data_IF_625382075996
#
_entry.id   IF_625382075996
#
_cell.length_a   1.000
_cell.length_b   1.000
_cell.length_c   1.000
_cell.angle_alpha   90.00
_cell.angle_beta   90.00
_cell.angle_gamma   90.00
#
_symmetry.space_group_name_H-M   'P 1'
#
loop_
_entity.id
_entity.type
_entity.pdbx_description
1 polymer ?
#
# COMPACT_ATOMS: atom_id res chain seq x y z
N UNK A 1 15.44 18.44 66.14
CA UNK A 1 14.92 16.64 66.45
C UNK A 1 13.92 16.62 65.45
N UNK A 2 14.45 15.72 64.52
CA UNK A 2 14.57 14.13 64.32
C UNK A 2 13.09 13.37 63.64
N UNK A 3 12.82 13.08 62.81
CA UNK A 3 13.43 12.19 61.99
C UNK A 3 13.00 11.82 60.64
N UNK A 4 13.97 11.86 59.63
CA UNK A 4 13.76 10.81 58.73
C UNK A 4 13.26 9.35 59.02
N UNK A 5 12.60 8.74 57.92
CA UNK A 5 12.32 7.23 57.46
C UNK A 5 12.10 7.38 56.50
N UNK A 6 13.21 6.83 55.81
CA UNK A 6 13.26 6.02 54.89
C UNK A 6 12.61 4.47 54.50
N UNK A 7 11.83 4.26 53.72
CA UNK A 7 11.35 3.31 53.38
C UNK A 7 11.36 2.45 51.59
N UNK A 8 13.17 2.34 51.73
CA UNK A 8 13.01 1.75 50.19
C UNK A 8 12.40 0.30 50.04
N UNK A 9 11.25 -0.04 49.69
CA UNK A 9 10.70 -1.46 49.00
C UNK A 9 11.95 -1.88 48.32
N UNK A 10 12.38 -2.85 48.40
CA UNK A 10 13.52 -3.67 47.62
C UNK A 10 12.30 -4.59 46.99
N UNK A 11 12.57 -4.22 45.35
CA UNK A 11 11.49 -5.67 44.73
C UNK A 11 12.72 -6.37 44.42
N UNK A 12 12.98 -7.41 45.02
CA UNK A 12 13.64 -8.95 44.06
C UNK A 12 12.62 -9.74 43.22
N UNK A 13 13.49 -8.90 42.11
CA UNK A 13 13.31 -10.19 40.85
C UNK A 13 13.58 -11.56 41.10
N UNK A 14 12.60 -12.26 40.90
CA UNK A 14 13.19 -14.11 40.44
C UNK A 14 12.55 -13.91 39.40
N UNK A 15 13.03 -14.22 38.26
CA UNK A 15 12.40 -14.38 37.08
C UNK A 15 12.83 -16.14 36.77
N UNK A 16 11.46 -17.03 36.93
CA UNK A 16 11.61 -18.46 36.72
C UNK A 16 11.66 -18.62 34.99
N UNK A 17 11.93 -19.62 34.25
CA UNK A 17 12.27 -19.49 33.18
C UNK A 17 10.88 -20.12 32.49
N UNK A 18 10.99 -20.26 31.21
CA UNK A 18 9.74 -20.36 30.61
C UNK A 18 9.24 -21.82 30.36
N UNK A 19 7.86 -22.13 30.64
CA UNK A 19 6.98 -23.28 31.16
C UNK A 19 5.83 -22.88 31.36
N UNK A 20 4.97 -23.21 29.97
CA UNK A 20 3.47 -23.38 30.11
C UNK A 20 2.64 -22.53 30.69
N UNK A 21 2.00 -21.45 30.36
CA UNK A 21 1.31 -20.93 30.74
C UNK A 21 -0.28 -21.58 30.66
N UNK A 22 -0.75 -22.13 31.69
CA UNK A 22 -2.19 -23.11 32.18
C UNK A 22 -2.85 -22.64 33.46
N UNK A 23 -3.84 -21.57 33.34
CA UNK A 23 -4.63 -21.32 34.63
C UNK A 23 -3.93 -20.62 36.36
N UNK A 24 -2.92 -19.42 35.88
CA UNK A 24 -2.57 -18.85 37.02
C UNK A 24 -3.35 -17.35 37.22
N UNK A 25 -3.70 -17.45 38.04
CA UNK A 25 -4.41 -15.68 38.80
C UNK A 25 -3.39 -15.35 39.15
N UNK A 26 -3.33 -13.96 38.69
CA UNK A 26 -2.24 -13.20 39.54
C UNK A 26 -3.25 -11.79 40.39
N UNK A 27 -2.48 -11.58 41.74
CA UNK A 27 -3.20 -10.72 42.25
C UNK A 27 -1.93 -9.49 42.46
N UNK A 28 -2.70 -8.22 42.76
CA UNK A 28 -1.55 -7.02 42.54
C UNK A 28 -2.25 -6.12 43.34
N UNK A 29 -1.46 -5.21 43.69
CA UNK A 29 -1.63 -4.07 44.32
C UNK A 29 -1.78 -2.98 43.87
N UNK A 30 -2.67 -1.96 43.85
CA UNK A 30 -2.66 -0.52 43.08
C UNK A 30 -3.49 0.63 44.17
N UNK A 31 -2.41 1.59 45.05
CA UNK A 31 -2.80 2.23 45.58
C UNK A 31 -3.68 1.88 47.17
N UNK A 32 -3.63 0.54 47.53
CA UNK A 32 -3.53 0.01 48.92
C UNK A 32 -5.00 -0.92 48.54
N UNK A 33 -5.73 -1.17 46.88
CA UNK A 33 -6.38 -1.61 46.86
C UNK A 33 -6.17 -3.25 46.20
N UNK A 34 -6.52 -4.48 46.42
CA UNK A 34 -6.05 -5.71 45.88
C UNK A 34 -7.35 -6.00 44.52
N UNK A 35 -6.59 -6.50 43.55
CA UNK A 35 -7.40 -6.50 42.31
C UNK A 35 -6.85 -7.75 42.24
N UNK A 36 -7.72 -8.99 41.63
CA UNK A 36 -7.33 -9.93 41.06
C UNK A 36 -7.75 -10.87 39.53
N UNK A 37 -6.77 -10.76 38.34
CA UNK A 37 -7.57 -10.76 37.00
C UNK A 37 -7.31 -12.36 36.85
N UNK A 38 -8.22 -13.28 36.55
CA UNK A 38 -8.41 -14.31 35.64
C UNK A 38 -7.70 -14.24 34.15
N UNK A 39 -6.90 -15.29 33.70
CA UNK A 39 -6.64 -15.00 32.36
C UNK A 39 -5.70 -14.28 31.76
N UNK A 40 -4.99 -14.02 31.93
CA UNK A 40 -3.55 -12.41 31.73
C UNK A 40 -2.32 -13.32 30.36
N UNK A 41 -2.24 -13.02 29.57
CA UNK A 41 -1.20 -13.21 28.95
C UNK A 41 0.18 -12.78 29.29
N UNK A 42 1.18 -13.16 30.04
CA UNK A 42 2.01 -12.55 30.56
C UNK A 42 2.91 -11.73 28.97
N UNK A 43 3.05 -11.49 27.82
CA UNK A 43 4.16 -10.94 27.07
C UNK A 43 3.53 -9.79 26.75
N UNK A 44 2.93 -8.58 27.42
CA UNK A 44 2.76 -7.14 27.25
C UNK A 44 2.52 -6.72 28.57
N UNK A 45 2.95 -7.02 29.49
CA UNK A 45 2.73 -6.18 30.86
C UNK A 45 4.12 -5.15 31.44
N UNK A 46 4.49 -3.74 30.98
CA UNK A 46 4.95 -3.01 31.05
C UNK A 46 4.32 -2.39 32.37
N UNK A 47 4.85 -2.39 33.68
CA UNK A 47 5.33 -1.53 34.13
C UNK A 47 5.75 0.14 34.36
N UNK A 48 5.42 1.39 33.80
CA UNK A 48 6.17 2.46 34.19
C UNK A 48 5.16 3.31 34.69
N UNK A 49 5.93 3.64 35.83
CA UNK A 49 5.62 4.88 37.17
C UNK A 49 4.15 3.61 37.57
N UNK A 50 4.36 3.12 38.18
CA UNK A 50 3.12 2.22 39.01
C UNK A 50 1.71 2.40 38.31
N UNK A 51 2.02 1.88 36.72
CA UNK A 51 0.43 2.27 36.05
C UNK A 51 1.00 0.95 35.14
N UNK A 52 0.14 0.16 35.56
CA UNK A 52 -0.20 -1.14 34.45
C UNK A 52 -0.92 -0.93 32.94
N UNK A 53 0.30 -0.73 32.03
CA UNK A 53 -0.47 -0.27 30.80
C UNK A 53 -0.26 -1.81 30.13
N UNK A 54 -1.47 -2.34 29.88
CA UNK A 54 -1.93 -3.58 29.43
C UNK A 54 -1.79 -2.86 27.76
N UNK A 55 -0.60 -3.28 27.25
CA UNK A 55 -0.38 -3.33 25.67
C UNK A 55 -1.34 -4.54 25.27
N UNK A 56 -2.65 -3.98 24.64
CA UNK A 56 -3.31 -4.54 23.53
C UNK A 56 -2.93 -4.61 22.42
N UNK A 57 -2.27 -5.59 22.05
CA UNK A 57 -0.68 -5.90 20.72
C UNK A 57 -1.97 -6.51 20.27
N UNK A 58 -2.50 -5.30 19.01
CA UNK A 58 -3.37 -6.39 17.71
C UNK A 58 -2.64 -6.11 16.64
N UNK A 59 -2.45 -7.12 16.12
CA UNK A 59 -1.78 -7.19 14.24
C UNK A 59 -3.07 -7.65 13.20
N UNK A 60 -2.36 -6.45 12.22
CA UNK A 60 -3.37 -6.42 11.43
C UNK A 60 -2.53 -6.82 9.86
N UNK A 61 -3.03 -6.95 8.74
CA UNK A 61 -2.95 -7.91 7.56
C UNK A 61 -3.88 -7.36 6.91
N UNK A 62 -3.45 -8.20 5.29
CA UNK A 62 -4.68 -8.69 4.17
C UNK A 62 -5.27 -9.53 4.76
N UNK A 63 -6.57 -9.43 4.47
CA UNK A 63 -7.94 -10.73 4.90
C UNK A 63 -8.16 -11.20 3.19
N UNK A 64 -8.28 -10.42 2.09
CA UNK A 64 -8.41 -10.64 0.84
C UNK A 64 -8.03 -9.55 -0.06
N UNK A 65 -7.75 -10.05 -1.47
CA UNK A 65 -7.31 -9.13 -2.29
C UNK A 65 -8.22 -9.42 -3.76
N UNK A 66 -8.46 -8.33 -4.70
CA UNK A 66 -9.15 -8.65 -5.64
C UNK A 66 -8.41 -7.04 -6.58
N UNK A 67 -8.48 -7.67 -7.86
CA UNK A 67 -8.32 -6.60 -8.57
C UNK A 67 -9.46 -6.48 -9.79
N UNK A 68 -9.22 -5.05 -10.75
CA UNK A 68 -10.16 -5.14 -12.16
C UNK A 68 -8.85 -4.67 -13.09
N UNK A 69 -9.42 -4.62 -13.98
CA UNK A 69 -8.40 -4.11 -15.55
C UNK A 69 -9.82 -3.71 -16.28
N UNK A 70 -9.91 -2.64 -17.14
CA UNK A 70 -11.07 -2.56 -18.00
C UNK A 70 -10.68 -3.45 -19.57
N UNK A 71 -11.68 -3.53 -19.58
CA UNK A 71 -11.99 -4.90 -21.20
C UNK A 71 -10.83 -4.52 -22.36
N UNK A 72 -10.93 -3.04 -22.55
CA UNK A 72 -10.07 -2.62 -23.56
C UNK A 72 -8.70 -2.43 -23.71
N UNK A 73 -8.26 -3.53 -24.28
CA UNK A 73 -6.56 -4.01 -24.85
C UNK A 73 -5.74 -2.88 -25.79
N UNK A 74 -5.34 -1.73 -25.47
CA UNK A 74 -4.03 -1.03 -26.47
C UNK A 74 -2.84 -2.04 -26.37
N UNK A 75 -2.52 -2.32 -27.63
CA UNK A 75 -1.18 -2.84 -27.94
C UNK A 75 -0.16 -2.11 -28.59
N UNK A 76 1.02 -2.23 -28.09
CA UNK A 76 1.93 -1.43 -28.89
C UNK A 76 2.32 -1.08 -30.37
N UNK A 77 1.62 -2.02 -31.00
CA UNK A 77 0.81 -1.90 -32.70
C UNK A 77 0.10 -0.73 -32.55
N UNK A 78 -0.88 -0.54 -31.91
CA UNK A 78 -1.46 0.47 -31.96
C UNK A 78 -1.58 1.80 -31.72
N UNK A 79 -0.55 1.69 -30.73
CA UNK A 79 0.25 2.69 -30.21
C UNK A 79 1.66 3.35 -31.80
N UNK A 80 1.82 2.41 -32.54
CA UNK A 80 2.72 2.92 -33.66
C UNK A 80 2.01 4.11 -34.53
N UNK A 81 0.53 3.31 -34.80
CA UNK A 81 -0.43 3.92 -35.62
C UNK A 81 -0.68 5.60 -35.10
N UNK A 82 -0.08 5.68 -33.69
CA UNK A 82 -0.22 6.98 -33.38
C UNK A 82 0.64 7.91 -32.86
N UNK A 83 2.01 7.64 -32.66
CA UNK A 83 3.03 8.21 -32.24
C UNK A 83 4.08 7.18 -33.09
N UNK A 84 5.21 8.13 -33.16
CA UNK A 84 6.78 7.64 -33.81
C UNK A 84 7.55 6.30 -33.01
N UNK A 85 6.76 5.28 -32.97
CA UNK A 85 7.42 4.45 -31.93
C UNK A 85 7.61 2.67 -32.61
N UNK A 86 7.84 2.29 -31.68
CA UNK A 86 7.78 0.88 -32.58
C UNK A 86 7.31 -0.36 -30.96
N UNK A 87 7.05 -1.29 -31.57
CA UNK A 87 7.08 -2.59 -30.21
C UNK A 87 8.13 -2.68 -29.76
N UNK A 88 9.13 -3.23 -30.58
CA UNK A 88 10.94 -3.61 -30.32
C UNK A 88 11.09 -2.05 -29.19
N UNK A 89 11.12 -1.09 -29.23
CA UNK A 89 11.43 0.06 -28.78
C UNK A 89 10.70 -0.01 -27.83
N UNK A 90 9.50 0.31 -27.06
CA UNK A 90 8.58 0.26 -26.43
C UNK A 90 9.36 -1.23 -25.48
N UNK A 91 8.99 -2.19 -25.68
CA UNK A 91 9.55 -3.76 -24.74
C UNK A 91 10.82 -3.50 -24.38
N UNK A 92 11.35 -3.12 -25.41
CA UNK A 92 13.25 -3.44 -24.77
C UNK A 92 13.65 -2.15 -23.89
N UNK A 93 12.78 -0.82 -23.51
CA UNK A 93 12.79 0.27 -22.86
C UNK A 93 12.03 0.04 -21.74
N UNK A 94 10.62 -0.49 -21.57
CA UNK A 94 9.79 -1.17 -20.70
C UNK A 94 9.67 -1.59 -20.05
N UNK A 95 9.68 -3.45 -21.13
CA UNK A 95 8.78 -4.63 -20.46
C UNK A 95 7.24 -4.54 -21.55
N UNK A 96 6.84 -3.19 -21.49
CA UNK A 96 5.05 -3.20 -21.89
C UNK A 96 4.74 -4.04 -23.14
N UNK A 97 3.75 -4.34 -23.40
CA UNK A 97 3.24 -5.18 -24.79
C UNK A 97 2.47 -4.67 -24.79
N UNK A 98 1.03 -4.63 -23.86
CA UNK A 98 -0.40 -4.23 -23.63
C UNK A 98 -0.62 -2.98 -22.82
N UNK A 99 -1.77 -2.72 -22.39
CA UNK A 99 -2.55 -1.74 -21.22
C UNK A 99 -3.63 -2.18 -21.83
N UNK A 100 -4.30 -1.90 -20.44
CA UNK A 100 -5.62 -2.07 -20.44
C UNK A 100 -6.38 0.04 -20.23
N UNK A 101 -7.49 0.26 -20.96
CA UNK A 101 -7.69 1.57 -21.12
C UNK A 101 -9.55 1.43 -20.60
N UNK A 102 -9.77 2.44 -19.97
CA UNK A 102 -11.21 2.40 -19.73
C UNK A 102 -11.70 2.79 -20.94
N UNK A 103 -13.20 2.71 -20.33
CA UNK A 103 -14.33 2.79 -21.48
C UNK A 103 -14.62 4.19 -20.74
N UNK A 104 -15.36 5.10 -21.98
CA UNK A 104 -15.63 6.36 -21.68
C UNK A 104 -16.53 6.80 -20.14
N UNK A 105 -17.44 5.35 -20.13
CA UNK A 105 -18.43 5.86 -19.09
C UNK A 105 -17.63 4.66 -18.09
N UNK A 106 -16.68 4.43 -17.95
CA UNK A 106 -15.95 3.75 -16.49
C UNK A 106 -15.35 5.08 -15.78
N UNK A 107 -15.39 5.24 -14.63
CA UNK A 107 -14.79 6.48 -13.69
C UNK A 107 -14.00 5.37 -13.08
N UNK A 108 -12.79 6.59 -12.27
CA UNK A 108 -12.06 5.65 -11.18
C UNK A 108 -12.86 4.78 -10.25
N UNK A 109 -13.91 5.31 -9.84
CA UNK A 109 -14.68 4.45 -8.49
C UNK A 109 -15.50 3.55 -9.14
N UNK A 110 -15.93 3.49 -9.99
CA UNK A 110 -16.25 2.12 -11.12
C UNK A 110 -15.14 0.83 -11.00
N UNK A 111 -14.08 1.01 -11.41
CA UNK A 111 -12.64 0.54 -11.43
C UNK A 111 -12.62 0.17 -9.89
N UNK A 112 -12.56 1.08 -8.72
CA UNK A 112 -12.63 0.60 -7.84
C UNK A 112 -13.48 -0.53 -7.21
N UNK A 113 -14.54 -0.08 -7.17
CA UNK A 113 -16.08 -1.10 -6.80
C UNK A 113 -15.69 -2.72 -7.73
N UNK A 114 -15.41 -2.60 -8.37
CA UNK A 114 -15.34 -3.98 -9.08
C UNK A 114 -13.96 -4.57 -8.57
N UNK A 115 -12.88 -3.75 -8.02
CA UNK A 115 -11.64 -4.64 -7.25
C UNK A 115 -11.97 -4.82 -6.17
N UNK A 116 -12.84 -3.60 -5.38
CA UNK A 116 -13.63 -4.02 -3.69
C UNK A 116 -14.86 -5.22 -3.95
N UNK A 117 -15.34 -5.55 -4.67
CA UNK A 117 -16.39 -6.69 -4.62
C UNK A 117 -15.41 -7.85 -4.29
N UNK A 118 -13.94 -8.32 -5.55
CA UNK A 118 -13.47 -8.99 -5.41
C UNK A 118 -12.93 -9.39 -3.74
N UNK A 119 -12.30 -8.51 -3.52
CA UNK A 119 -11.85 -8.23 -2.25
C UNK A 119 -12.63 -8.79 -0.90
N UNK A 120 -13.94 -8.00 -0.90
CA UNK A 120 -14.47 -8.12 0.19
C UNK A 120 -14.89 -10.01 -0.11
N UNK A 121 -15.14 -10.48 -1.33
CA UNK A 121 -15.44 -11.87 -1.04
C UNK A 121 -14.69 -12.50 -1.21
N UNK A 122 -13.39 -12.58 -1.61
CA UNK A 122 -12.25 -13.05 -0.69
C UNK A 122 -11.82 -12.78 0.71
N UNK A 123 -12.73 -11.83 1.43
CA UNK A 123 -12.10 -11.83 3.07
C UNK A 123 -13.75 -12.24 3.95
N UNK A 124 -14.16 -13.17 2.75
CA UNK A 124 -15.54 -13.32 3.56
C UNK A 124 -16.21 -12.33 4.06
N UNK A 125 -16.00 -10.93 3.72
CA UNK A 125 -16.99 -9.85 4.31
C UNK A 125 -18.23 -9.24 3.33
N UNK A 126 -19.21 -8.51 3.85
CA UNK A 126 -19.98 -7.94 3.42
C UNK A 126 -19.64 -6.37 3.56
N UNK A 127 -20.68 -5.39 2.68
CA UNK A 127 -21.03 -4.12 2.94
C UNK A 127 -21.08 -3.76 4.41
N UNK A 128 -21.92 -4.36 5.18
CA UNK A 128 -22.15 -3.97 6.52
C UNK A 128 -20.96 -4.19 7.23
N UNK A 129 -19.92 -5.22 6.97
CA UNK A 129 -18.36 -5.50 7.97
C UNK A 129 -17.72 -4.35 7.63
N UNK A 130 -17.90 -3.47 6.81
CA UNK A 130 -16.50 -2.42 5.97
C UNK A 130 -16.68 -0.80 6.69
N UNK A 131 -15.94 -0.90 7.85
CA UNK A 131 -15.72 0.27 8.77
C UNK A 131 -15.18 2.09 7.88
N UNK A 132 -14.19 1.29 7.34
CA UNK A 132 -13.75 3.27 6.43
C UNK A 132 -13.14 2.27 5.29
N UNK A 133 -12.87 2.95 4.35
CA UNK A 133 -12.55 2.76 2.63
C UNK A 133 -11.50 3.94 2.57
N UNK A 134 -10.38 3.52 2.43
CA UNK A 134 -8.96 4.23 1.90
C UNK A 134 -8.87 3.93 0.15
N UNK A 135 -9.03 5.02 -0.86
CA UNK A 135 -9.15 4.77 -1.89
C UNK A 135 -7.31 5.69 -2.17
N UNK A 136 -6.52 5.13 -2.69
CA UNK A 136 -5.27 5.52 -2.93
C UNK A 136 -5.56 5.81 -4.50
N UNK A 137 -5.38 7.28 -5.21
CA UNK A 137 -5.58 7.80 -6.27
C UNK A 137 -4.88 9.31 -6.84
N UNK A 138 -4.39 9.42 -7.99
CA UNK A 138 -4.16 10.68 -8.67
C UNK A 138 -5.03 10.99 -9.52
N UNK A 139 -6.11 9.90 -10.11
CA UNK A 139 -6.90 10.28 -11.22
C UNK A 139 -8.37 10.12 -10.61
N UNK A 140 -8.88 10.77 -9.33
CA UNK A 140 -10.07 11.02 -8.83
C UNK A 140 -10.76 11.24 -9.91
N UNK A 141 -12.29 10.83 -9.66
CA UNK A 141 -13.67 11.37 -10.78
C UNK A 141 -13.60 12.45 -10.02
N UNK A 142 -13.48 13.39 -9.56
CA UNK A 142 -13.79 14.64 -9.10
C UNK A 142 -12.19 15.23 -7.95
N UNK A 143 -12.45 16.63 -7.57
CA UNK A 143 -11.23 16.88 -6.75
C UNK A 143 -12.14 17.26 -5.36
N UNK A 144 -13.42 17.26 -5.83
CA UNK A 144 -14.69 17.56 -4.51
C UNK A 144 -16.27 16.67 -4.83
N UNK A 145 -16.77 15.68 -4.28
CA UNK A 145 -16.45 14.79 -3.41
C UNK A 145 -15.13 13.75 -3.60
N UNK A 146 -14.41 13.22 -2.38
CA UNK A 146 -13.45 12.64 -2.85
C UNK A 146 -14.10 11.12 -4.00
N UNK A 147 -12.99 10.47 -4.31
CA UNK A 147 -13.73 9.03 -5.21
C UNK A 147 -14.02 8.10 -3.84
N UNK A 148 -13.52 7.63 -3.18
CA UNK A 148 -13.43 7.13 -1.69
C UNK A 148 -15.46 6.86 -1.00
N UNK A 149 -15.67 8.40 -1.08
CA UNK A 149 -17.25 8.73 -0.64
C UNK A 149 -18.21 7.96 -2.02
N UNK A 150 -17.53 8.29 -3.46
CA UNK A 150 -18.28 7.49 -4.26
C UNK A 150 -18.27 6.11 -4.33
N UNK A 151 -17.49 5.63 -4.07
CA UNK A 151 -17.60 4.22 -3.83
C UNK A 151 -17.83 3.55 -2.33
N UNK A 152 -17.82 4.57 -1.65
CA UNK A 152 -19.13 3.93 -0.28
C UNK A 152 -20.73 4.05 -0.55
N UNK A 153 -20.45 4.68 -1.40
CA UNK A 153 -22.25 5.04 -1.80
C UNK A 153 -22.41 3.44 -2.83
N UNK A 154 -21.58 3.70 -4.07
CA UNK A 154 -22.14 2.35 -4.77
C UNK A 154 -21.81 0.63 -4.17
N UNK A 155 -20.90 1.07 -3.26
CA UNK A 155 -20.75 -0.83 -2.58
C UNK A 155 -21.87 -0.77 -1.82
N UNK A 156 -22.65 0.28 -1.07
CA UNK A 156 -23.90 0.14 -0.10
C UNK A 156 -23.12 0.22 1.57
N UNK A 157 -21.59 0.63 1.74
CA UNK A 157 -21.24 0.68 2.96
C UNK A 157 -21.34 1.77 3.51
N UNK A 158 -23.00 2.00 3.93
CA UNK A 158 -23.72 2.96 4.38
C UNK A 158 -23.24 3.35 5.98
N UNK A 159 -22.26 2.80 6.66
CA UNK A 159 -21.62 3.16 7.47
C UNK A 159 -20.38 3.34 8.01
N UNK A 160 -19.41 2.96 6.86
CA UNK A 160 -18.18 3.33 6.88
C UNK A 160 -17.89 5.05 6.62
N UNK A 161 -17.01 5.29 7.23
CA UNK A 161 -16.01 6.62 6.64
C UNK A 161 -15.56 6.48 5.59
N UNK A 162 -14.97 7.65 5.09
CA UNK A 162 -14.14 7.14 3.33
C UNK A 162 -13.51 8.23 3.31
N UNK A 163 -11.77 8.39 2.31
CA UNK A 163 -11.36 9.53 2.37
C UNK A 163 -10.45 8.97 1.09
N UNK A 164 -9.71 9.99 0.46
CA UNK A 164 -8.92 9.37 -0.66
C UNK A 164 -7.43 9.77 0.12
N UNK A 165 -6.48 9.32 -0.25
CA UNK A 165 -4.87 9.30 -0.36
C UNK A 165 -3.75 9.53 -1.80
N UNK A 166 -3.71 10.54 -1.14
CA UNK A 166 -2.50 11.41 -2.61
C UNK A 166 -1.42 11.53 -2.13
N UNK A 167 -1.03 9.90 -3.19
CA UNK A 167 0.87 9.93 -2.97
C UNK A 167 1.33 9.20 -4.17
N UNK A 168 0.79 9.99 -5.25
CA UNK A 168 1.18 9.06 -6.32
C UNK A 168 1.42 7.80 -6.62
N UNK A 169 2.10 7.06 -7.09
CA UNK A 169 2.25 5.89 -7.43
C UNK A 169 2.65 4.60 -6.57
N UNK A 170 2.96 5.35 -5.22
CA UNK A 170 3.26 4.74 -4.08
C UNK A 170 1.71 4.80 -3.04
N UNK A 171 0.98 5.32 -3.66
CA UNK A 171 -0.43 5.39 -3.31
C UNK A 171 -0.77 3.89 -1.91
N UNK A 172 -1.27 2.79 -2.90
CA UNK A 172 -1.40 1.57 -2.13
C UNK A 172 -0.72 1.08 -0.90
N UNK A 173 1.03 1.83 -1.14
CA UNK A 173 1.54 1.66 -0.20
C UNK A 173 1.10 2.41 1.07
N UNK A 174 1.15 3.66 1.21
CA UNK A 174 0.46 4.59 2.21
C UNK A 174 -0.66 3.82 2.62
N UNK A 175 -1.61 3.36 1.60
CA UNK A 175 -3.26 3.08 2.34
C UNK A 175 -3.11 1.88 3.39
N UNK A 176 -1.89 0.69 2.45
CA UNK A 176 -1.63 -0.39 3.44
C UNK A 176 -1.51 -0.13 4.72
N UNK A 177 -0.55 0.55 5.02
CA UNK A 177 0.55 1.15 6.24
C UNK A 177 -0.38 1.88 7.03
N UNK A 178 -1.45 2.85 6.75
CA UNK A 178 -2.33 3.86 6.91
C UNK A 178 -3.42 2.45 7.89
N UNK A 179 -3.78 1.61 7.32
CA UNK A 179 -4.96 0.88 7.18
C UNK A 179 -4.66 0.02 8.52
N UNK A 180 -3.78 -0.73 8.75
CA UNK A 180 -3.46 -1.61 9.02
C UNK A 180 -2.65 -1.25 10.53
N UNK A 181 -2.45 0.16 10.49
CA UNK A 181 -2.13 0.73 11.53
C UNK A 181 -3.39 1.40 12.01
N UNK A 182 -4.84 1.79 11.56
CA UNK A 182 -5.53 2.14 12.02
C UNK A 182 -6.59 0.68 12.74
N UNK A 183 -6.53 -0.34 12.28
CA UNK A 183 -6.77 -1.55 12.38
C UNK A 183 -6.26 -1.61 14.09
N UNK A 184 -4.71 -1.92 14.21
CA UNK A 184 -3.71 -1.91 15.27
C UNK A 184 -3.93 -1.00 16.67
N UNK A 185 -4.71 0.16 15.98
CA UNK A 185 -5.06 0.73 17.04
C UNK A 185 -6.30 0.89 17.83
N UNK A 186 -7.13 0.08 17.04
CA UNK A 186 -8.53 -0.55 17.34
C UNK A 186 -9.52 0.56 16.85
N UNK A 187 -9.29 1.34 16.14
CA UNK A 187 -10.29 2.01 15.69
C UNK A 187 -11.26 1.59 14.68
N UNK A 188 -11.20 0.55 13.75
CA UNK A 188 -11.56 -0.16 12.85
C UNK A 188 -11.65 -1.84 12.76
N UNK A 189 -12.35 -1.93 12.32
CA UNK A 189 -12.29 -3.89 12.55
C UNK A 189 -12.04 -4.15 10.97
N UNK A 190 -12.73 -3.41 9.90
CA UNK A 190 -12.14 -4.06 8.23
C UNK A 190 -12.00 -2.26 7.83
N UNK A 191 -11.13 -2.36 6.87
CA UNK A 191 -10.99 -1.19 6.11
C UNK A 191 -10.71 -1.36 4.62
N UNK A 192 -11.87 -1.09 3.76
CA UNK A 192 -11.25 -1.13 2.41
C UNK A 192 -10.20 -0.52 2.20
N UNK A 193 -8.81 -1.21 1.12
CA UNK A 193 -7.92 -0.15 0.42
C UNK A 193 -7.90 -0.58 -0.93
N UNK A 194 -7.89 0.89 -1.57
CA UNK A 194 -8.13 0.96 -3.04
C UNK A 194 -7.02 1.51 -3.62
N UNK A 195 -6.31 0.83 -4.42
CA UNK A 195 -5.14 2.04 -5.65
C UNK A 195 -5.94 1.95 -6.76
N UNK A 196 -6.58 3.00 -7.72
CA UNK A 196 -6.95 2.73 -8.78
C UNK A 196 -6.59 3.95 -9.54
N UNK A 197 -6.53 3.77 -10.76
CA UNK A 197 -6.59 5.03 -11.88
C UNK A 197 -6.88 4.72 -12.97
N UNK A 198 -7.26 6.37 -13.42
CA UNK A 198 -7.88 6.23 -15.19
C UNK A 198 -6.49 7.12 -15.88
N UNK A 199 -5.53 6.15 -16.09
CA UNK A 199 -4.33 7.62 -16.60
C UNK A 199 -4.54 7.68 -17.98
N UNK A 200 -5.29 7.15 -18.40
CA UNK A 200 -5.28 7.07 -20.02
C UNK A 200 -6.14 8.62 -20.20
N UNK A 201 -6.76 9.36 -19.35
CA UNK A 201 -7.21 10.37 -19.66
C UNK A 201 -6.14 11.44 -19.18
N UNK A 202 -5.42 11.29 -18.91
CA UNK A 202 -4.41 12.53 -18.08
C UNK A 202 -3.05 12.16 -18.99
N UNK A 203 -2.98 11.43 -19.94
CA UNK A 203 -1.82 11.38 -20.59
C UNK A 203 -1.92 12.00 -21.77
N UNK A 204 -0.59 13.01 -22.38
CA UNK A 204 -0.71 13.39 -23.96
C UNK A 204 -0.48 12.37 -24.76
N UNK A 205 -1.56 11.75 -25.53
CA UNK A 205 -1.45 10.84 -26.50
C UNK A 205 -0.19 11.12 -27.98
N UNK A 206 -0.11 12.37 -28.11
CA UNK A 206 1.22 12.80 -28.88
C UNK A 206 2.79 12.88 -28.70
N UNK A 207 2.62 12.57 -26.89
CA UNK A 207 3.47 12.02 -26.16
C UNK A 207 4.64 10.85 -26.09
N UNK A 208 5.37 10.76 -27.26
CA UNK A 208 5.60 9.02 -26.94
C UNK A 208 6.42 8.45 -25.54
N UNK A 209 7.04 9.47 -25.08
CA UNK A 209 7.82 9.69 -24.02
C UNK A 209 7.19 9.46 -22.46
N UNK A 210 5.35 9.26 -22.39
CA UNK A 210 4.41 8.93 -21.66
C UNK A 210 3.20 8.35 -21.81
N UNK A 211 3.06 8.49 -23.15
CA UNK A 211 1.63 7.50 -23.95
C UNK A 211 1.72 6.24 -23.50
N UNK A 212 3.09 6.06 -24.02
CA UNK A 212 3.59 4.54 -23.84
C UNK A 212 3.86 3.83 -22.96
N UNK A 213 3.55 4.15 -21.80
CA UNK A 213 3.54 4.12 -20.34
C UNK A 213 2.20 3.31 -19.45
N UNK A 214 1.41 4.02 -19.56
CA UNK A 214 0.27 4.32 -18.56
C UNK A 214 -0.45 3.20 -18.67
N UNK A 215 -1.35 2.75 -18.10
CA UNK A 215 -2.69 2.22 -18.24
C UNK A 215 -3.77 2.48 -17.18
N UNK A 216 -4.54 1.54 -17.22
CA UNK A 216 -5.87 2.06 -16.18
C UNK A 216 -6.39 0.70 -15.44
N UNK A 217 -6.78 0.56 -14.21
CA UNK A 217 -6.84 -0.31 -13.52
C UNK A 217 -7.02 -0.35 -11.59
N UNK A 218 -7.31 -1.33 -11.44
CA UNK A 218 -7.62 -1.08 -9.55
C UNK A 218 -7.43 -2.03 -8.98
N UNK A 219 -6.64 -1.89 -7.92
CA UNK A 219 -6.22 -3.53 -6.69
C UNK A 219 -6.31 -3.07 -5.34
N UNK A 220 -7.67 -3.78 -4.89
CA UNK A 220 -7.88 -3.76 -3.71
C UNK A 220 -7.46 -4.56 -2.60
N UNK A 221 -7.54 -4.01 -1.33
CA UNK A 221 -7.94 -5.47 -0.34
C UNK A 221 -8.25 -5.21 0.93
N UNK A 222 -8.93 -5.68 1.43
CA UNK A 222 -9.83 -6.14 2.71
C UNK A 222 -8.49 -6.03 4.01
N UNK A 223 -8.04 -4.83 4.88
CA UNK A 223 -7.46 -5.22 5.88
C UNK A 223 -7.94 -5.40 6.92
N UNK A 224 -7.97 -6.43 8.02
CA UNK A 224 -8.68 -6.61 9.32
C UNK A 224 -7.58 -7.09 10.22
N UNK A 225 -8.10 -7.53 11.33
CA UNK A 225 -7.07 -7.88 12.72
C UNK A 225 -6.86 -9.24 11.97
N UNK A 226 -5.09 -9.99 12.38
CA UNK A 226 -4.97 -10.88 11.80
C UNK A 226 -3.93 -11.59 13.46
N UNK A 227 -3.81 -12.98 13.15
CA UNK A 227 -3.25 -13.81 14.56
C UNK A 227 -2.02 -12.98 14.75
N UNK A 228 -1.33 -13.20 16.15
CA UNK A 228 -0.02 -13.08 16.66
C UNK A 228 1.33 -13.34 15.57
N UNK A 229 1.72 -12.53 14.99
CA UNK A 229 2.97 -12.23 14.13
C UNK A 229 2.62 -12.37 12.79
N UNK A 230 1.34 -12.44 12.68
CA UNK A 230 0.79 -12.40 10.59
C UNK A 230 0.43 -10.71 10.39
N UNK A 231 0.44 -10.51 9.41
CA UNK A 231 0.02 -8.93 8.96
C UNK A 231 1.21 -8.23 8.89
N UNK A 232 1.11 -6.96 8.62
CA UNK A 232 2.10 -5.81 9.00
C UNK A 232 2.84 -6.15 9.68
N UNK A 233 4.26 -6.12 9.44
CA UNK A 233 5.44 -6.32 10.32
C UNK A 233 6.04 -4.65 10.50
N UNK A 234 6.43 -4.21 9.52
CA UNK A 234 6.73 -3.00 9.18
C UNK A 234 6.52 -2.03 8.03
N UNK A 235 6.94 -0.87 8.45
CA UNK A 235 6.43 -0.04 7.23
C UNK A 235 7.12 1.26 7.28
N UNK A 236 7.50 1.58 5.93
CA UNK A 236 8.72 2.69 5.94
C UNK A 236 8.38 3.52 4.77
N UNK A 237 7.75 5.01 5.12
CA UNK A 237 7.46 5.73 4.06
C UNK A 237 8.49 7.02 4.24
N UNK A 238 8.31 7.52 2.98
CA UNK A 238 9.42 8.71 2.66
C UNK A 238 8.59 9.47 1.63
N UNK A 239 9.13 10.87 1.78
CA UNK A 239 8.91 11.93 0.48
C UNK A 239 10.01 13.20 0.45
N UNK A 240 9.94 13.46 -0.61
CA UNK A 240 10.93 14.96 -1.69
C UNK A 240 10.33 15.27 -1.98
N UNK A 241 9.61 16.60 -1.22
CA UNK A 241 8.86 17.64 -2.15
C UNK A 241 9.83 18.97 -3.00
N UNK A 242 11.05 18.08 -3.06
CA UNK A 242 12.14 19.22 -3.83
C UNK A 242 12.44 19.25 -4.82
N UNK A 243 11.89 17.58 -5.29
CA UNK A 243 11.76 17.33 -6.75
C UNK A 243 10.27 16.72 -7.36
N UNK A 244 9.46 17.25 -6.95
CA UNK A 244 8.20 17.55 -7.31
C UNK A 244 7.89 17.55 -8.56
N UNK A 245 8.57 18.09 -9.43
CA UNK A 245 8.30 18.58 -10.33
C UNK A 245 8.98 18.35 -12.06
N UNK A 246 9.48 16.64 -11.44
CA UNK A 246 10.08 16.27 -12.49
C UNK A 246 9.35 14.97 -12.99
N UNK A 247 8.11 14.77 -11.97
CA UNK A 247 6.65 14.20 -12.15
C UNK A 247 5.48 14.83 -11.54
N UNK A 248 4.78 15.19 -11.89
CA UNK A 248 3.98 16.18 -12.25
C UNK A 248 2.80 16.48 -13.11
N UNK A 249 1.53 17.42 -13.17
CA UNK A 249 0.41 17.30 -13.95
C UNK A 249 0.63 18.97 -13.45
N UNK A 250 1.29 19.97 -13.77
CA UNK A 250 1.77 21.42 -13.93
C UNK A 250 0.00 21.86 -13.36
N UNK A 251 -0.83 21.43 -14.57
CA UNK A 251 -2.19 22.43 -14.53
C UNK A 251 -3.69 21.70 -13.89
N UNK A 252 -3.70 21.62 -12.77
CA UNK A 252 -4.92 20.44 -12.44
C UNK A 252 -5.07 20.85 -11.20
N UNK A 253 -4.59 22.03 -10.52
CA UNK A 253 -4.96 22.69 -9.42
C UNK A 253 -5.00 23.92 -8.86
N UNK A 254 -4.91 24.46 -7.90
CA UNK A 254 -5.05 26.28 -6.80
C UNK A 254 -3.55 26.68 -7.60
N UNK A 255 -2.84 25.96 -7.53
CA UNK A 255 -1.47 26.58 -8.18
C UNK A 255 -1.83 26.85 -9.59
N UNK A 256 -2.11 26.35 -10.35
CA UNK A 256 -2.31 26.54 -11.77
C UNK A 256 -3.57 25.87 -12.27
N UNK A 257 -4.43 27.14 -12.03
CA UNK A 257 -5.91 26.19 -13.02
C UNK A 257 -6.07 25.96 -14.39
N UNK A 258 -6.54 24.60 -14.63
CA UNK A 258 -7.21 25.23 -15.96
C UNK A 258 -7.90 25.61 -17.26
N UNK A 259 -6.58 26.49 -17.63
CA UNK A 259 -6.93 27.53 -18.81
C UNK A 259 -7.17 26.90 -20.53
N UNK A 260 -7.57 27.93 -20.89
CA UNK A 260 -7.37 27.64 -22.24
C UNK A 260 -5.81 27.41 -22.69
N UNK A 261 -5.02 28.71 -22.11
CA UNK A 261 -3.39 28.70 -22.30
C UNK A 261 -3.10 27.23 -22.06
N UNK A 262 -3.33 26.67 -20.58
CA UNK A 262 -2.78 25.76 -19.98
C UNK A 262 -3.06 24.19 -20.67
N UNK A 263 -4.20 24.30 -21.51
CA UNK A 263 -4.83 23.24 -22.10
C UNK A 263 -3.63 22.88 -23.76
N UNK A 264 -3.63 24.65 -24.37
CA UNK A 264 -2.82 24.66 -25.95
C UNK A 264 -1.63 24.61 -25.49
N UNK A 265 -1.03 24.50 -24.19
CA UNK A 265 0.33 24.11 -23.84
C UNK A 265 0.47 22.65 -23.44
N UNK A 266 -0.45 21.76 -23.47
CA UNK A 266 -0.04 20.52 -22.56
C UNK A 266 -0.12 20.25 -21.55
N UNK A 267 -0.12 21.41 -20.38
CA UNK A 267 0.47 21.15 -19.12
C UNK A 267 -1.17 20.41 -18.50
N UNK A 268 -2.07 20.29 -18.62
CA UNK A 268 -2.91 19.61 -18.35
C UNK A 268 -2.80 18.21 -17.94
N UNK A 269 -1.58 17.46 -19.26
CA UNK A 269 -0.67 16.08 -18.86
C UNK A 269 -0.09 16.43 -18.40
N UNK A 270 0.47 14.62 -17.60
CA UNK A 270 0.95 13.87 -17.00
C UNK A 270 2.64 14.54 -17.78
N UNK A 271 3.70 14.98 -17.09
CA UNK A 271 4.97 15.54 -17.26
C UNK A 271 5.89 14.44 -16.37
N UNK A 272 6.77 14.16 -17.29
CA UNK A 272 7.93 13.75 -16.92
C UNK A 272 9.25 13.27 -17.59
N UNK A 273 10.01 13.45 -16.31
CA UNK A 273 11.81 13.50 -16.28
C UNK A 273 12.28 12.35 -16.25
N UNK A 274 12.19 11.35 -17.31
CA UNK A 274 12.03 9.98 -17.53
C UNK A 274 13.28 9.28 -16.73
N UNK A 275 14.39 9.92 -16.88
CA UNK A 275 15.90 9.80 -16.40
C UNK A 275 16.06 10.13 -15.04
N UNK A 276 15.61 11.04 -14.63
CA UNK A 276 15.57 11.10 -13.39
C UNK A 276 14.65 10.67 -12.19
N UNK A 277 13.37 10.16 -12.65
CA UNK A 277 12.75 9.76 -12.12
C UNK A 277 13.35 8.43 -11.78
N UNK A 278 13.34 7.53 -13.24
CA UNK A 278 14.46 6.06 -12.68
C UNK A 278 15.67 6.24 -11.95
N UNK A 279 16.36 7.26 -12.13
CA UNK A 279 17.87 7.42 -10.65
C UNK A 279 16.88 7.17 -9.26
N UNK A 280 16.02 8.15 -9.30
CA UNK A 280 15.21 8.47 -7.80
C UNK A 280 14.67 6.92 -7.60
N UNK A 281 13.84 6.45 -8.07
CA UNK A 281 13.21 4.92 -7.92
C UNK A 281 13.71 4.42 -7.69
N UNK A 282 14.82 3.78 -8.25
CA UNK A 282 15.82 2.28 -7.70
C UNK A 282 16.68 3.08 -6.67
N UNK A 283 17.04 4.60 -6.64
CA UNK A 283 17.72 5.01 -5.22
C UNK A 283 16.89 4.42 -3.95
N UNK A 284 15.68 4.82 -3.65
CA UNK A 284 14.72 5.02 -2.83
C UNK A 284 14.51 3.79 -2.25
N UNK A 285 13.28 3.43 -3.52
CA UNK A 285 12.35 2.03 -2.91
C UNK A 285 13.79 1.02 -2.90
N UNK A 286 15.11 0.62 -2.97
CA UNK A 286 15.78 -0.28 -2.69
C UNK A 286 16.50 0.18 -1.60
N UNK A 287 16.81 1.30 -0.89
CA UNK A 287 16.88 2.28 0.15
C UNK A 287 15.75 1.85 1.40
N UNK A 288 14.96 2.27 0.98
CA UNK A 288 13.31 2.06 1.98
C UNK A 288 13.34 0.58 2.02
N UNK A 289 13.22 -0.45 1.15
CA UNK A 289 13.07 -1.84 1.54
C UNK A 289 14.02 -2.85 2.23
N UNK A 290 15.26 -2.02 2.26
CA UNK A 290 16.61 -2.77 2.99
C UNK A 290 15.89 -2.47 4.82
N UNK A 291 15.45 -0.43 4.83
CA UNK A 291 15.27 -0.39 6.13
C UNK A 291 14.13 -0.85 6.59
N UNK A 292 13.41 -0.82 5.80
CA UNK A 292 12.57 -1.77 6.04
C UNK A 292 12.74 -3.53 6.71
N UNK A 293 12.69 -4.32 6.00
CA UNK A 293 13.40 -5.28 5.89
C UNK A 293 14.28 -5.82 8.13
N UNK A 294 15.16 -4.17 8.23
CA UNK A 294 15.59 -3.94 8.86
C UNK A 294 14.75 -4.33 10.43
N UNK A 295 13.79 -3.03 10.20
CA UNK A 295 12.47 -2.83 10.87
C UNK A 295 11.73 -3.69 11.65
N UNK A 296 11.69 -4.73 9.96
CA UNK A 296 10.78 -6.29 10.78
C UNK A 296 11.18 -7.36 10.86
N UNK A 297 12.61 -7.21 11.18
CA UNK A 297 13.86 -8.04 11.90
C UNK A 297 13.78 -9.57 10.93
N UNK A 298 13.54 -9.31 9.43
CA UNK A 298 13.17 -10.35 8.60
C UNK A 298 14.83 -9.60 7.35
N UNK A 299 15.49 -11.08 7.10
CA UNK A 299 16.72 -10.88 6.21
C UNK A 299 16.06 -10.97 4.49
N UNK A 300 16.72 -10.61 3.64
CA UNK A 300 16.78 -10.29 2.44
C UNK A 300 16.11 -11.79 1.92
N UNK A 301 17.04 -12.62 2.38
CA UNK A 301 17.16 -14.14 1.79
C UNK A 301 15.74 -14.67 2.57
N UNK A 302 14.59 -14.18 3.36
CA UNK A 302 13.39 -14.99 3.77
C UNK A 302 12.57 -14.29 2.65
N UNK A 303 12.95 -12.95 1.56
CA UNK A 303 11.33 -12.68 1.22
C UNK A 303 11.06 -14.06 0.50
N UNK A 304 9.82 -14.31 0.20
CA UNK A 304 9.21 -15.49 -0.45
C UNK A 304 8.67 -14.74 -1.77
N UNK A 305 8.07 -13.56 -1.68
CA UNK A 305 7.65 -12.78 -2.76
C UNK A 305 7.92 -11.17 -2.55
N UNK A 306 8.32 -10.72 -3.50
CA UNK A 306 8.64 -9.19 -3.66
C UNK A 306 7.73 -8.80 -4.70
N UNK A 307 7.10 -7.32 -4.59
CA UNK A 307 5.94 -7.08 -5.42
C UNK A 307 6.33 -5.69 -5.55
N UNK A 308 7.19 -5.12 -6.31
CA UNK A 308 7.53 -4.04 -6.93
C UNK A 308 6.34 -3.12 -7.31
N UNK A 309 6.01 -1.68 -7.58
CA UNK A 309 5.40 -0.99 -8.32
C UNK A 309 5.80 -1.00 -9.87
N UNK A 310 4.62 -1.75 -10.81
CA UNK A 310 4.76 -2.01 -11.63
C UNK A 310 5.10 -0.62 -12.56
N UNK A 311 6.38 -0.01 -12.69
CA UNK A 311 6.13 0.92 -13.63
C UNK A 311 7.01 0.82 -15.14
N UNK A 312 8.15 -0.04 -15.06
CA UNK A 312 8.82 -0.61 -15.88
C UNK A 312 10.15 -1.44 -15.71
N UNK A 313 9.78 -2.73 -16.10
CA UNK A 313 10.55 -4.15 -15.84
C UNK A 313 12.39 -3.50 -15.78
N UNK A 314 12.76 -2.21 -16.29
CA UNK A 314 14.27 -2.33 -15.85
C UNK A 314 14.27 -1.94 -14.43
N UNK A 315 13.40 -0.82 -14.20
CA UNK A 315 13.30 -0.45 -12.51
C UNK A 315 13.15 -1.65 -12.01
N UNK A 316 11.72 -2.58 -11.96
CA UNK A 316 11.96 -3.59 -11.08
C UNK A 316 13.28 -5.05 -11.02
N UNK A 317 13.59 -4.98 -12.22
CA UNK A 317 15.03 -5.51 -12.38
C UNK A 317 15.77 -5.14 -11.62
N UNK A 318 16.33 -4.48 -11.80
CA UNK A 318 17.51 -2.82 -10.94
C UNK A 318 17.17 -2.98 -9.37
N UNK A 319 15.87 -3.01 -8.85
CA UNK A 319 16.09 -3.21 -7.63
C UNK A 319 15.61 -4.39 -6.50
N UNK A 320 15.71 -5.59 -7.86
CA UNK A 320 16.02 -6.86 -7.58
C UNK A 320 17.31 -7.78 -7.70
N UNK A 321 17.81 -6.85 -8.56
CA UNK A 321 19.73 -7.03 -8.66
C UNK A 321 19.75 -6.55 -7.14
N UNK A 322 19.23 -5.45 -6.72
CA UNK A 322 20.08 -4.56 -5.55
C UNK A 322 19.46 -5.75 -4.01
N UNK A 323 18.80 -6.07 -4.06
CA UNK A 323 18.14 -6.82 -2.96
C UNK A 323 18.57 -7.80 -2.81
N UNK A 324 19.06 -8.54 -4.20
CA UNK A 324 19.66 -9.93 -4.65
C UNK A 324 18.18 -11.12 -4.41
N UNK A 325 17.44 -10.53 -5.03
CA UNK A 325 15.67 -11.28 -4.75
C UNK A 325 15.75 -12.39 -5.67
N UNK A 326 15.50 -13.42 -5.85
CA UNK A 326 15.29 -14.70 -7.06
C UNK A 326 14.38 -13.85 -8.39
N UNK A 327 14.13 -14.23 -9.06
CA UNK A 327 13.54 -14.07 -10.23
C UNK A 327 12.47 -14.94 -9.93
N UNK A 328 12.22 -15.86 -9.30
CA UNK A 328 10.81 -17.03 -9.13
C UNK A 328 10.13 -16.13 -7.99
N UNK A 329 10.68 -15.29 -6.95
CA UNK A 329 10.25 -15.01 -5.83
C UNK A 329 9.37 -13.31 -6.42
N UNK A 330 9.76 -13.11 -7.60
CA UNK A 330 9.07 -11.86 -7.85
C UNK A 330 7.63 -12.44 -8.69
N UNK A 331 6.71 -10.97 -8.64
CA UNK A 331 5.98 -10.89 -9.34
C UNK A 331 5.45 -9.44 -10.48
N UNK A 332 5.89 -10.19 -11.95
CA UNK A 332 5.83 -8.64 -13.00
C UNK A 332 4.93 -9.08 -13.60
N UNK A 333 4.14 -7.78 -13.95
CA UNK A 333 2.55 -8.06 -14.63
C UNK A 333 3.13 -7.08 -15.50
N UNK A 334 3.73 -6.17 -15.34
CA UNK A 334 3.83 -4.61 -16.21
C UNK A 334 3.84 -4.91 -17.87
N UNK A 335 3.95 -5.67 -18.50
CA UNK A 335 4.17 -6.07 -19.68
C UNK A 335 2.08 -6.10 -20.30
N UNK A 336 1.69 -6.54 -19.54
CA UNK A 336 0.34 -7.01 -19.68
C UNK A 336 -0.46 -5.85 -19.14
N UNK A 337 -0.15 -4.98 -18.32
CA UNK A 337 -1.26 -4.07 -17.40
C UNK A 337 -0.31 -2.53 -18.10
N UNK A 338 1.11 -2.51 -18.72
CA UNK A 338 1.79 -0.93 -18.89
C UNK A 338 1.57 -0.70 -16.88
N UNK A 339 2.06 0.64 -16.74
CA UNK A 339 1.79 1.43 -15.88
C UNK A 339 0.77 2.14 -15.04
N UNK A 340 0.02 1.20 -14.24
CA UNK A 340 -1.36 1.84 -13.70
C UNK A 340 -1.31 2.38 -12.24
N UNK A 341 0.18 3.19 -12.44
CA UNK A 341 0.08 3.95 -11.24
C UNK A 341 -0.15 3.30 -9.79
N UNK A 342 -1.20 3.76 -8.67
CA UNK A 342 -1.45 3.19 -7.45
C UNK A 342 -1.90 2.32 -7.41
N UNK A 343 -2.69 1.56 -8.63
CA UNK A 343 -3.28 0.40 -8.68
C UNK A 343 -2.49 -0.64 -8.79
N UNK A 344 -1.01 -0.35 -9.56
CA UNK A 344 0.00 -1.56 -10.03
C UNK A 344 0.37 -2.78 -8.98
N UNK A 345 0.55 -2.62 -7.80
CA UNK A 345 1.03 -3.35 -6.47
C UNK A 345 -0.37 -4.04 -6.05
N UNK A 346 -1.80 -3.49 -6.35
CA UNK A 346 -2.21 -4.11 -5.89
C UNK A 346 -2.99 -5.46 -6.90
N UNK A 347 -2.87 -4.76 -7.97
CA UNK A 347 -3.47 -5.40 -9.19
C UNK A 347 -2.21 -6.87 -9.46
N UNK A 348 -0.46 -6.47 -9.01
CA UNK A 348 0.03 -7.62 -8.77
C UNK A 348 -0.03 -8.50 -7.87
N UNK A 349 -0.18 -7.83 -6.98
CA UNK A 349 -0.61 -8.78 -5.60
C UNK A 349 -1.99 -9.70 -5.10
N UNK A 350 -2.80 -9.21 -5.79
CA UNK A 350 -3.94 -9.93 -6.15
C UNK A 350 -4.07 -11.17 -7.13
N UNK A 351 -3.05 -10.83 -8.54
CA UNK A 351 -2.84 -11.73 -9.38
C UNK A 351 -1.20 -12.81 -8.76
N UNK A 352 -0.67 -12.50 -8.04
CA UNK A 352 0.17 -13.52 -7.67
C UNK A 352 -0.39 -14.19 -6.17
N UNK A 353 -0.98 -13.58 -5.59
CA UNK A 353 -2.07 -14.53 -4.55
C UNK A 353 -3.18 -15.44 -5.32
N UNK A 354 -3.69 -15.06 -6.56
CA UNK A 354 -5.03 -16.18 -7.36
C UNK A 354 -3.68 -17.20 -7.64
N UNK A 355 -2.89 -16.48 -8.28
CA UNK A 355 -1.79 -18.06 -8.99
C UNK A 355 -1.20 -18.81 -7.59
N UNK A 356 -1.40 -18.47 -6.27
CA UNK A 356 -0.58 -19.47 -5.50
C UNK A 356 0.67 -18.97 -5.46
N UNK A 357 1.01 -18.08 -5.49
CA UNK A 357 2.16 -17.93 -5.49
C UNK A 357 2.77 -17.16 -4.30
N UNK A 358 1.80 -17.02 -3.21
CA UNK A 358 1.51 -16.51 -1.88
C UNK A 358 0.78 -17.30 -1.03
N UNK A 359 1.68 -17.93 -0.26
CA UNK A 359 1.11 -18.90 0.53
C UNK A 359 1.09 -17.98 2.11
N UNK A 360 0.23 -19.15 3.08
CA UNK A 360 0.30 -18.78 4.79
C UNK A 360 1.42 -18.87 4.60
N UNK A 361 1.81 -17.92 5.82
CA UNK A 361 3.44 -17.50 6.53
C UNK A 361 4.52 -17.34 5.63
N UNK A 362 4.34 -16.69 4.39
CA UNK A 362 5.04 -16.09 3.73
C UNK A 362 5.60 -14.55 3.64
N UNK A 363 6.62 -14.47 3.82
CA UNK A 363 7.45 -13.29 3.70
C UNK A 363 7.10 -11.95 2.42
N UNK A 364 5.74 -11.35 2.33
CA UNK A 364 5.87 -10.38 1.75
C UNK A 364 6.02 -9.02 1.60
N UNK A 365 7.01 -8.73 0.34
CA UNK A 365 7.48 -7.63 0.32
C UNK A 365 6.59 -6.48 -0.33
N UNK A 366 6.23 -5.76 -0.43
CA UNK A 366 5.41 -4.60 -1.40
C UNK A 366 6.31 -3.03 -1.08
N UNK A 367 6.76 -2.75 -2.16
CA UNK A 367 7.46 -1.17 -2.61
C UNK A 367 7.16 -0.31 -3.40
N UNK A 368 6.87 0.83 -3.70
CA UNK A 368 6.65 1.74 -4.74
C UNK A 368 7.25 3.16 -4.34
N UNK A 369 7.44 3.59 -5.75
CA UNK A 369 7.78 5.08 -5.52
C UNK A 369 6.87 5.77 -6.62
N UNK A 370 6.49 6.91 -6.29
CA UNK A 370 5.71 8.11 -7.30
C UNK A 370 6.28 9.47 -7.20
N UNK A 371 4.93 10.08 -8.00
CA UNK A 371 4.97 11.58 -7.77
C UNK A 371 4.89 12.35 -6.51
N UNK A 372 5.47 13.30 -6.12
CA UNK A 372 5.45 13.90 -4.75
C UNK A 372 7.25 14.71 -4.62
N UNK A 373 8.15 14.14 -4.74
CA UNK A 373 7.82 12.88 -5.04
C UNK A 373 8.02 11.75 -3.71
N UNK A 374 7.14 10.62 -3.91
CA UNK A 374 7.10 9.92 -2.52
C UNK A 374 7.47 8.48 -2.98
N UNK A 375 7.71 7.85 -1.72
CA UNK A 375 8.01 5.90 -1.99
C UNK A 375 7.44 5.50 -0.67
N UNK A 376 7.38 4.37 -0.60
CA UNK A 376 6.96 3.26 0.82
C UNK A 376 7.81 1.39 0.65
N UNK A 377 7.68 1.06 1.43
CA UNK A 377 7.67 -0.46 1.31
C UNK A 377 6.66 -0.76 2.61
N UNK A 378 6.40 -1.66 2.45
CA UNK A 378 5.84 -2.65 3.58
C UNK A 378 6.09 -4.09 3.75
N UNK A 379 6.33 -4.56 4.45
CA UNK A 379 6.92 -5.84 4.99
C UNK A 379 5.56 -6.85 5.88
N UNK A 380 5.25 -7.89 5.08
CA UNK A 380 4.29 -8.60 6.30
C UNK A 380 4.93 -10.12 6.28
N UNK A 381 3.63 -10.76 7.08
CA UNK A 381 4.06 -12.39 7.03
C UNK A 381 2.55 -12.47 6.63
N UNK A 382 2.76 -13.05 5.89
CA UNK A 382 1.24 -13.70 5.02
C UNK A 382 0.13 -14.49 5.85
N UNK A 383 -1.16 -14.00 5.74
CA UNK A 383 -1.85 -15.28 6.26
C UNK A 383 -2.63 -16.17 5.68
#
# INVERSE_FOLDING_TARGET
MQGSTDSQSRISSVLPGAASCRNQCFTYYIKGTERTVNHLCLSSILIREGLLIMENTRFAGILGTGHYAPEKILTNADLEKMVDTSDEWIRTRTGIETRHIAAQSENTSDLCVHAAKQAMEAAGVTADDIDFILVATASPDYVVPSTACLVQDKLGCTHAGAMDISAGCSGYIYAVAVASNMVKAGMYKHILVIGAEILSRLVNWHDRSTCILFGDGAGAAVIGETEEGYGLLASDLGSDGSLGKILDIPASGVAEPVTHRAIDSGRIYIHMEGPEVFKAAVRHMGATTLKTLEKAGVEKDDIDMFIAHQANNRIIQAIAKRLQVPADHMWVNVDRFGNTSAASVGIALDEAVRAGKVKHGDIVVLTGFGAGLTWGCDVMRWM
#
